data_IF_126525251433
#
_entry.id   IF_126525251433
#
_cell.length_a   1.000
_cell.length_b   1.000
_cell.length_c   1.000
_cell.angle_alpha   90.00
_cell.angle_beta   90.00
_cell.angle_gamma   90.00
#
_symmetry.space_group_name_H-M   'P 1'
#
loop_
_entity.id
_entity.type
_entity.pdbx_description
1 polymer ?
#
# COMPACT_ATOMS: atom_id res chain seq x y z
N UNK A 1 -22.22 8.79 1.49
CA UNK A 1 -21.63 9.18 2.94
C UNK A 1 -20.77 8.07 3.05
N UNK A 2 -21.22 6.79 3.36
CA UNK A 2 -20.06 5.90 4.04
C UNK A 2 -19.22 5.03 2.52
N UNK A 3 -18.88 5.10 1.66
CA UNK A 3 -18.57 4.78 0.66
C UNK A 3 -17.34 5.85 0.37
N UNK A 4 -17.20 7.60 0.71
CA UNK A 4 -16.49 8.09 1.04
C UNK A 4 -16.03 7.84 2.22
N UNK A 5 -16.07 8.04 2.83
CA UNK A 5 -15.52 8.06 4.00
C UNK A 5 -14.59 6.66 4.47
N UNK A 6 -15.27 5.79 3.56
CA UNK A 6 -14.14 4.43 3.72
C UNK A 6 -13.44 4.76 2.48
N UNK A 7 -13.25 5.72 1.70
CA UNK A 7 -11.88 5.97 0.44
C UNK A 7 -11.10 7.27 1.34
N UNK A 8 -11.49 7.54 1.81
CA UNK A 8 -10.71 8.73 2.67
C UNK A 8 -9.69 7.81 3.43
N UNK A 9 -10.87 6.73 4.49
CA UNK A 9 -9.46 5.70 5.46
C UNK A 9 -8.52 5.11 4.18
N UNK A 10 -8.87 4.38 3.31
CA UNK A 10 -8.06 3.98 2.31
C UNK A 10 -6.89 5.08 1.65
N UNK A 11 -7.63 5.97 1.73
CA UNK A 11 -6.40 7.26 1.32
C UNK A 11 -5.42 7.87 2.40
N UNK A 12 -5.85 7.66 3.34
CA UNK A 12 -5.52 8.19 4.46
C UNK A 12 -4.09 6.78 5.22
N UNK A 13 -4.93 5.35 4.62
CA UNK A 13 -3.94 4.12 5.02
C UNK A 13 -3.14 4.20 4.02
N UNK A 14 -2.85 4.25 2.71
CA UNK A 14 -2.24 4.44 1.78
C UNK A 14 -1.25 5.48 1.67
N UNK A 15 -1.38 6.95 2.07
CA UNK A 15 -0.32 7.96 2.76
C UNK A 15 0.39 7.46 3.90
N UNK A 16 -0.03 6.65 4.67
CA UNK A 16 0.77 6.12 5.98
C UNK A 16 1.92 5.07 5.28
N UNK A 17 1.20 4.43 4.69
CA UNK A 17 2.27 3.01 4.08
C UNK A 17 3.74 3.52 3.50
N UNK A 18 2.96 4.59 2.74
CA UNK A 18 3.60 5.66 1.72
C UNK A 18 5.13 5.90 2.57
N UNK A 19 4.60 6.48 3.94
CA UNK A 19 5.77 7.20 4.73
C UNK A 19 6.29 6.25 5.29
N UNK A 20 6.26 5.08 5.89
CA UNK A 20 6.32 4.05 5.88
C UNK A 20 7.49 3.05 5.49
N UNK A 21 7.38 3.05 4.11
CA UNK A 21 8.22 2.27 3.47
C UNK A 21 9.23 3.47 2.39
N UNK A 22 9.19 4.56 2.75
CA UNK A 22 10.15 6.14 2.35
C UNK A 22 11.19 6.27 3.48
N UNK A 23 11.10 6.01 4.31
CA UNK A 23 11.23 6.18 5.94
C UNK A 23 13.08 5.38 5.88
N UNK A 24 12.91 4.64 5.74
CA UNK A 24 14.27 3.29 5.88
C UNK A 24 15.05 3.90 4.48
N UNK A 25 14.33 3.84 3.49
CA UNK A 25 14.86 3.91 1.82
C UNK A 25 16.01 5.51 2.46
N UNK A 26 15.30 6.69 3.01
CA UNK A 26 15.81 8.08 3.66
C UNK A 26 17.09 7.77 4.37
N UNK A 27 16.52 6.91 5.45
CA UNK A 27 17.69 6.54 6.35
C UNK A 27 18.81 5.70 5.78
N UNK A 28 18.99 5.13 5.05
CA UNK A 28 19.70 4.55 4.10
C UNK A 28 20.95 5.73 3.03
N UNK A 29 20.11 5.98 2.06
CA UNK A 29 20.57 7.17 1.57
C UNK A 29 21.66 8.33 2.57
N UNK A 30 20.78 8.76 4.00
CA UNK A 30 21.39 9.54 4.78
C UNK A 30 23.16 9.22 5.33
N UNK A 31 23.13 7.49 4.54
CA UNK A 31 24.27 7.20 5.55
C UNK A 31 25.47 7.04 4.39
N UNK A 32 25.23 7.77 2.93
CA UNK A 32 25.66 7.58 2.09
C UNK A 32 25.49 6.32 0.47
N UNK A 33 24.46 5.79 1.04
CA UNK A 33 24.13 4.87 -0.30
C UNK A 33 23.34 5.53 -1.11
N UNK A 34 23.63 5.13 -2.45
CA UNK A 34 22.88 5.64 -3.58
C UNK A 34 21.20 5.40 -3.41
N UNK A 35 20.50 6.23 -4.36
CA UNK A 35 19.26 5.92 -4.11
C UNK A 35 18.54 4.67 -4.37
N UNK A 36 19.20 4.11 -5.49
CA UNK A 36 19.04 2.94 -6.67
C UNK A 36 19.05 1.58 -5.38
N UNK A 37 20.29 1.55 -4.66
CA UNK A 37 20.74 0.78 -3.82
C UNK A 37 19.37 0.90 -2.65
N UNK A 38 19.52 1.81 -2.22
CA UNK A 38 18.19 1.99 -0.97
C UNK A 38 17.07 1.68 -1.47
N UNK A 39 16.54 1.99 -2.40
CA UNK A 39 15.09 1.37 -2.87
C UNK A 39 14.93 -0.14 -3.02
N UNK A 40 16.16 -0.95 -3.26
CA UNK A 40 16.45 -1.98 -3.40
C UNK A 40 16.72 -2.77 -2.26
N UNK A 41 16.94 -2.27 -1.28
CA UNK A 41 17.43 -2.35 0.17
C UNK A 41 16.74 -1.68 1.58
N UNK A 42 15.73 -2.09 2.11
CA UNK A 42 15.27 -3.48 2.22
C UNK A 42 14.96 -4.20 0.65
N UNK A 43 14.90 -5.66 1.05
CA UNK A 43 14.79 -6.12 -0.23
C UNK A 43 12.96 -5.62 -0.71
N UNK A 44 12.36 -4.74 -1.56
CA UNK A 44 11.21 -4.94 -1.64
C UNK A 44 10.85 -3.45 -1.53
N UNK A 45 11.56 -2.48 -0.85
CA UNK A 45 10.93 -1.07 -0.68
C UNK A 45 10.09 -0.37 -1.80
N UNK A 46 10.54 -0.33 -2.94
CA UNK A 46 10.17 0.09 -4.10
C UNK A 46 8.71 -0.20 -4.33
N UNK A 47 8.43 -1.37 -4.05
CA UNK A 47 7.21 -2.41 -4.87
C UNK A 47 6.33 -1.77 -3.70
N UNK A 48 7.02 -1.93 -2.32
CA UNK A 48 5.87 -1.58 -1.40
C UNK A 48 5.42 0.05 -1.33
N UNK A 49 6.14 1.19 -2.06
CA UNK A 49 5.75 2.27 -2.45
C UNK A 49 4.76 2.75 -3.44
N UNK A 50 5.46 2.15 -4.45
CA UNK A 50 4.53 1.94 -6.25
C UNK A 50 3.08 1.86 -5.41
N UNK A 51 2.84 0.04 -4.63
CA UNK A 51 1.68 -0.70 -4.30
C UNK A 51 1.01 0.37 -3.68
N UNK A 52 1.55 1.13 -2.39
CA UNK A 52 0.91 2.30 -1.45
C UNK A 52 0.43 3.92 -2.01
N UNK A 53 1.04 3.99 -3.01
CA UNK A 53 1.20 4.81 -4.02
C UNK A 53 -0.49 4.47 -4.65
N UNK A 54 -0.61 3.50 -5.59
CA UNK A 54 -1.55 3.22 -6.31
C UNK A 54 -2.97 3.38 -5.56
N UNK A 55 -2.53 2.34 -4.18
CA UNK A 55 -3.67 2.01 -3.14
C UNK A 55 -4.05 3.71 -2.70
N UNK A 56 -3.64 4.82 -2.17
CA UNK A 56 -3.37 6.10 -1.74
C UNK A 56 -4.44 7.19 -3.36
N UNK A 57 -3.93 6.79 -4.28
CA UNK A 57 -4.72 7.26 -5.39
C UNK A 57 -5.81 6.51 -5.64
N UNK A 58 -6.38 5.07 -5.59
CA UNK A 58 -7.20 4.85 -5.52
C UNK A 58 -8.37 5.18 -4.70
N UNK A 59 -8.07 5.08 -3.04
CA UNK A 59 -8.68 6.03 -2.10
C UNK A 59 -9.27 7.26 -1.91
N UNK A 60 -8.26 7.98 -3.06
CA UNK A 60 -8.63 9.14 -3.35
C UNK A 60 -9.51 9.23 -4.90
N UNK A 61 -9.66 8.55 -5.26
CA UNK A 61 -10.89 8.66 -6.74
C UNK A 61 -11.68 7.96 -6.19
N UNK A 62 -12.15 7.24 -5.09
CA UNK A 62 -13.27 6.94 -4.58
C UNK A 62 -13.79 8.25 -3.66
N UNK A 63 -13.02 8.85 -2.97
CA UNK A 63 -13.62 10.21 -2.33
C UNK A 63 -14.22 11.04 -3.20
N UNK A 64 -13.34 11.35 -4.49
CA UNK A 64 -13.85 12.32 -5.77
C UNK A 64 -14.89 11.78 -6.52
N UNK A 65 -15.23 9.91 -6.02
CA UNK A 65 -16.45 9.51 -6.43
C UNK A 65 -16.33 9.12 -8.33
N UNK A 66 -15.11 8.81 -8.92
CA UNK A 66 -14.84 8.46 -9.84
C UNK A 66 -14.76 6.95 -10.01
N UNK A 67 -15.14 6.28 -11.22
CA UNK A 67 -15.88 4.91 -11.40
C UNK A 67 -14.75 4.29 -11.45
N UNK A 68 -13.39 4.42 -11.22
CA UNK A 68 -12.37 3.22 -11.42
C UNK A 68 -11.71 3.65 -10.03
N UNK A 69 -12.03 4.36 -8.89
CA UNK A 69 -10.83 4.28 -7.56
C UNK A 69 -11.22 3.21 -6.86
N UNK A 70 -12.02 2.74 -6.90
CA UNK A 70 -11.97 1.02 -5.98
C UNK A 70 -11.56 -0.06 -6.30
N UNK A 71 -11.03 0.13 -8.17
CA UNK A 71 -10.59 -0.90 -8.42
C UNK A 71 -8.68 -0.63 -8.66
N UNK A 72 -8.64 0.75 -8.71
CA UNK A 72 -7.58 0.89 -8.35
C UNK A 72 -6.35 0.73 -7.39
N UNK A 73 -7.38 1.20 -6.04
CA UNK A 73 -7.62 0.88 -4.51
C UNK A 73 -7.39 -0.88 -4.14
N UNK A 74 -7.97 -1.55 -5.20
CA UNK A 74 -7.99 -2.95 -4.66
C UNK A 74 -6.38 -3.53 -5.67
N UNK A 75 -6.36 -2.88 -6.79
CA UNK A 75 -4.81 -3.45 -7.29
C UNK A 75 -3.50 -3.07 -6.54
N UNK A 76 -3.63 -1.73 -6.04
CA UNK A 76 -2.73 -1.14 -5.07
C UNK A 76 -2.48 -2.32 -3.62
N UNK A 77 -3.72 -2.89 -3.34
CA UNK A 77 -3.75 -3.45 -1.91
C UNK A 77 -3.79 -4.79 -2.27
N UNK A 78 -3.67 -5.07 -3.18
CA UNK A 78 -3.46 -6.90 -3.86
C UNK A 78 -1.67 -6.75 -4.32
N UNK A 79 -1.28 -6.18 -4.76
CA UNK A 79 0.38 -5.81 -4.98
C UNK A 79 1.13 -6.01 -3.70
N UNK A 80 0.42 -4.79 -2.56
CA UNK A 80 1.00 -5.11 -1.31
C UNK A 80 1.17 -6.32 -0.53
N UNK A 81 -0.14 -6.62 -0.31
CA UNK A 81 -0.52 -8.46 -0.10
C UNK A 81 0.73 -9.48 -0.45
N UNK A 82 0.49 -9.27 -1.72
CA UNK A 82 1.55 -10.41 -3.06
C UNK A 82 3.28 -10.13 -2.10
N UNK A 83 3.52 -8.86 -2.18
CA UNK A 83 4.98 -8.43 -1.49
C UNK A 83 4.83 -9.27 -0.16
N UNK A 84 4.14 -9.04 0.49
CA UNK A 84 4.31 -9.78 2.01
C UNK A 84 4.02 -11.32 1.85
N UNK A 85 3.80 -11.63 0.95
CA UNK A 85 3.46 -12.92 0.44
C UNK A 85 4.99 -13.40 -0.58
N UNK A 86 5.51 -12.82 -1.20
CA UNK A 86 6.52 -13.37 -1.49
C UNK A 86 8.16 -13.57 -0.51
N UNK A 87 7.72 -12.21 0.11
CA UNK A 87 8.88 -11.87 1.18
C UNK A 87 8.64 -13.12 2.34
N UNK A 88 7.84 -13.94 2.38
CA UNK A 88 7.52 -14.74 3.69
C UNK A 88 7.95 -16.13 2.61
N UNK A 89 7.76 -16.07 1.08
CA UNK A 89 8.30 -17.28 0.16
C UNK A 89 9.76 -17.03 0.06
N UNK A 90 10.44 -16.18 0.69
CA UNK A 90 11.76 -15.90 -0.25
C UNK A 90 12.83 -16.54 1.56
N UNK A 91 12.03 -16.91 2.30
CA UNK A 91 12.31 -17.02 3.60
C UNK A 91 12.82 -15.46 4.87
N UNK A 92 12.29 -14.71 4.01
CA UNK A 92 12.17 -13.53 4.71
C UNK A 92 11.62 -13.90 6.62
N UNK A 93 12.29 -12.72 7.44
CA UNK A 93 12.19 -12.85 8.62
C UNK A 93 10.58 -12.35 9.29
N UNK A 94 10.04 -13.16 9.98
CA UNK A 94 8.88 -12.92 9.95
C UNK A 94 8.22 -11.71 10.15
N UNK A 95 9.06 -10.85 11.04
CA UNK A 95 8.48 -9.29 11.10
C UNK A 95 8.55 -8.58 9.88
N UNK A 96 9.16 -8.88 8.82
CA UNK A 96 9.79 -8.41 7.67
C UNK A 96 8.43 -8.35 6.57
N UNK A 97 7.44 -9.30 6.92
CA UNK A 97 7.06 -9.85 6.34
C UNK A 97 5.41 -9.66 6.46
N UNK A 98 5.20 -10.26 7.64
CA UNK A 98 3.29 -10.66 8.47
C UNK A 98 2.72 -8.99 8.74
N UNK A 99 3.54 -8.31 8.76
CA UNK A 99 3.40 -6.45 8.96
C UNK A 99 3.22 -6.29 7.57
N UNK A 100 3.02 -6.53 6.32
CA UNK A 100 2.91 -6.12 5.30
C UNK A 100 1.61 -7.24 4.57
N UNK A 101 1.58 -8.42 4.83
CA UNK A 101 0.68 -9.58 5.01
C UNK A 101 -0.99 -8.81 5.32
N UNK A 102 -0.76 -8.72 6.45
CA UNK A 102 -1.49 -7.97 7.70
C UNK A 102 -2.44 -6.89 6.94
N UNK A 103 -1.49 -5.66 6.78
CA UNK A 103 -1.84 -4.42 6.43
C UNK A 103 -2.68 -4.70 4.68
N UNK A 104 -1.88 -5.26 4.11
CA UNK A 104 -2.14 -5.71 3.14
C UNK A 104 -3.43 -6.34 2.55
N UNK A 105 -3.75 -6.80 3.55
CA UNK A 105 -5.42 -7.83 3.77
C UNK A 105 -6.40 -6.79 4.44
N UNK A 106 -5.70 -6.18 5.06
CA UNK A 106 -6.50 -5.01 5.76
C UNK A 106 -7.23 -3.97 4.79
N UNK A 107 -6.34 -3.45 3.75
CA UNK A 107 -6.73 -3.09 2.65
C UNK A 107 -7.23 -3.60 1.33
N UNK A 108 -7.32 -4.95 1.53
CA UNK A 108 -8.21 -5.93 0.71
C UNK A 108 -9.76 -5.60 0.92
N UNK A 109 -9.70 -5.91 2.15
CA UNK A 109 -11.17 -5.87 3.08
C UNK A 109 -11.81 -4.29 2.87
N UNK A 110 -10.83 -3.26 3.16
CA UNK A 110 -11.19 -1.83 2.79
C UNK A 110 -11.70 -1.82 1.35
N UNK A 111 -11.26 -2.31 0.28
CA UNK A 111 -11.20 -2.42 -1.08
C UNK A 111 -12.40 -2.93 -1.51
N UNK A 112 -12.77 -4.20 -0.54
CA UNK A 112 -13.83 -4.57 -1.05
C UNK A 112 -15.43 -4.28 -0.30
N UNK A 113 -15.01 -3.60 1.00
CA UNK A 113 -16.30 -2.75 1.48
C UNK A 113 -16.41 -1.26 0.43
N UNK A 114 -15.80 -0.60 -0.01
CA UNK A 114 -15.72 0.42 -1.05
C UNK A 114 -16.54 -0.26 -1.98
N UNK A 115 -16.28 -1.57 -3.12
CA UNK A 115 -17.20 -2.05 -4.04
C UNK A 115 -18.28 -1.83 -3.99
N UNK A 116 -18.66 -2.82 -2.80
CA UNK A 116 -19.88 -3.13 -2.54
C UNK A 116 -21.33 -2.11 -2.04
N UNK A 117 -19.83 -0.64 -1.18
CA UNK A 117 -20.78 0.82 -0.85
C UNK A 117 -21.66 0.64 -2.14
N UNK A 118 -22.74 1.55 -2.37
CA UNK A 118 -22.98 2.13 -3.51
C UNK A 118 -22.93 3.12 -3.33
N UNK A 119 -22.80 3.29 -4.89
CA UNK A 119 -21.64 5.11 -5.57
C UNK A 119 -23.25 6.15 -5.34
N UNK A 120 -23.45 6.78 -4.11
CA UNK A 120 -23.90 7.78 -3.51
C UNK A 120 -23.63 8.87 -3.95
#
# INVERSE_FOLDING_TARGET
MLRRVAGLVMLGFGLWLIWDGIRPVLLIVERGSDLGSALLSPPTSAIRIVSSIVMAFGGLLVLLSARFGATLATIGSVLFAVLGGLMAASGADSGLWMDEVLFGMGAIALSVLILTLRRA
#
